data_IF_348395254859
#
_entry.id   IF_348395254859
#
_cell.length_a   1.000
_cell.length_b   1.000
_cell.length_c   1.000
_cell.angle_alpha   90.00
_cell.angle_beta   90.00
_cell.angle_gamma   90.00
#
_symmetry.space_group_name_H-M   'P 1'
#
loop_
_entity.id
_entity.type
_entity.pdbx_description
1 polymer ?
#
# COMPACT_ATOMS: atom_id res chain seq x y z
N UNK A 1 19.55 -25.59 9.11
CA UNK A 1 19.42 -25.18 7.29
C UNK A 1 18.76 -24.46 7.16
N UNK A 2 18.94 -24.09 6.07
CA UNK A 2 18.21 -22.09 5.90
C UNK A 2 17.53 -22.64 5.11
N UNK A 3 16.63 -22.97 4.81
CA UNK A 3 14.82 -22.95 4.41
C UNK A 3 14.47 -21.94 5.10
N UNK A 4 14.78 -20.92 5.04
CA UNK A 4 13.89 -19.76 4.94
C UNK A 4 12.54 -19.76 4.30
N UNK A 5 11.57 -20.56 4.03
CA UNK A 5 10.45 -20.78 3.95
C UNK A 5 9.89 -20.10 2.72
N UNK A 6 10.22 -19.69 1.27
CA UNK A 6 9.56 -18.59 0.66
C UNK A 6 7.54 -18.73 0.89
N UNK A 7 7.40 -18.30 0.96
CA UNK A 7 5.95 -17.52 1.04
C UNK A 7 5.25 -18.41 -0.36
N UNK A 8 4.04 -18.90 0.32
CA UNK A 8 3.40 -20.03 -0.66
C UNK A 8 2.75 -19.33 -1.78
N UNK A 9 3.05 -19.82 -2.95
CA UNK A 9 2.72 -19.58 -4.06
C UNK A 9 1.44 -19.39 -4.42
N UNK A 10 0.15 -19.91 -3.75
CA UNK A 10 -1.24 -19.99 -4.05
C UNK A 10 -1.96 -18.57 -3.31
N UNK A 11 -0.74 -17.74 -2.24
CA UNK A 11 -1.43 -16.41 -1.64
C UNK A 11 -0.46 -15.31 -2.45
N UNK A 12 0.70 -15.52 -2.69
CA UNK A 12 1.56 -14.26 -3.15
C UNK A 12 2.31 -14.66 -4.82
N UNK A 13 2.81 -13.91 -5.63
CA UNK A 13 3.48 -13.65 -6.53
C UNK A 13 5.29 -12.65 -6.29
N UNK A 14 6.24 -12.69 -7.26
CA UNK A 14 7.10 -12.26 -6.78
C UNK A 14 7.11 -11.26 -8.01
N UNK A 15 7.89 -10.23 -8.21
CA UNK A 15 7.90 -9.42 -9.25
C UNK A 15 8.91 -8.54 -8.64
N UNK A 16 10.21 -8.43 -9.67
CA UNK A 16 11.53 -7.66 -9.79
C UNK A 16 11.90 -7.84 -7.93
N UNK A 17 11.44 -8.76 -7.58
CA UNK A 17 12.22 -9.29 -6.47
C UNK A 17 11.63 -8.56 -5.21
N UNK A 18 10.20 -8.43 -5.12
CA UNK A 18 9.75 -8.46 -3.92
C UNK A 18 8.07 -9.10 -4.03
N UNK A 19 6.96 -9.62 -3.17
CA UNK A 19 6.43 -10.41 -3.42
C UNK A 19 5.17 -9.46 -2.68
N UNK A 20 3.96 -9.86 -3.59
CA UNK A 20 3.05 -9.05 -3.70
C UNK A 20 1.39 -10.20 -3.53
N UNK A 21 0.55 -9.43 -2.93
CA UNK A 21 -0.68 -10.20 -2.56
C UNK A 21 -1.13 -10.68 -3.99
N UNK A 22 -2.57 -11.11 -3.93
CA UNK A 22 -3.03 -11.75 -5.37
C UNK A 22 -4.28 -10.62 -5.66
N UNK A 23 -3.99 -9.31 -5.18
CA UNK A 23 -5.28 -8.24 -5.43
C UNK A 23 -4.73 -7.47 -6.13
N UNK A 24 -3.47 -7.91 -6.97
CA UNK A 24 -2.72 -7.12 -7.88
C UNK A 24 -2.58 -8.03 -8.78
N UNK A 25 -1.95 -7.78 -9.73
CA UNK A 25 -0.98 -8.46 -11.01
C UNK A 25 0.57 -7.79 -11.31
N UNK A 26 1.20 -8.56 -11.73
CA UNK A 26 2.69 -8.52 -12.22
C UNK A 26 2.23 -6.92 -13.32
N UNK A 27 1.41 -7.99 -14.32
CA UNK A 27 1.19 -6.38 -15.24
C UNK A 27 0.64 -5.43 -14.83
N UNK A 28 -0.30 -5.20 -13.94
CA UNK A 28 -0.62 -4.03 -13.46
C UNK A 28 0.30 -3.03 -12.64
N UNK A 29 1.55 -3.55 -11.78
CA UNK A 29 2.23 -3.21 -11.03
C UNK A 29 3.60 -2.66 -12.17
N UNK A 30 3.66 -3.27 -13.31
CA UNK A 30 4.67 -3.16 -13.85
C UNK A 30 3.73 -1.31 -14.98
N UNK A 31 2.38 -1.22 -15.23
CA UNK A 31 2.25 -0.37 -15.96
C UNK A 31 2.88 1.02 -14.81
N UNK A 32 2.60 1.02 -13.83
CA UNK A 32 2.58 2.47 -13.15
C UNK A 32 4.02 2.66 -13.13
N UNK A 33 5.15 2.00 -13.51
CA UNK A 33 6.40 2.96 -14.00
C UNK A 33 5.91 4.34 -14.72
N UNK A 34 4.97 3.83 -15.35
CA UNK A 34 4.07 5.29 -16.36
C UNK A 34 3.21 5.48 -15.87
N UNK A 35 3.07 5.85 -14.98
CA UNK A 35 1.71 6.38 -13.86
C UNK A 35 1.97 7.85 -14.58
N UNK A 36 0.67 8.57 -15.01
CA UNK A 36 0.94 9.79 -15.20
C UNK A 36 0.73 10.61 -13.71
N UNK A 37 1.57 11.50 -13.77
CA UNK A 37 1.59 12.55 -12.26
C UNK A 37 1.09 13.40 -12.90
N UNK A 38 -0.15 14.20 -11.59
CA UNK A 38 -0.05 15.56 -12.11
C UNK A 38 1.15 16.41 -11.10
N UNK A 39 1.13 17.73 -10.59
CA UNK A 39 1.80 18.82 -9.77
C UNK A 39 1.03 18.58 -8.65
N UNK A 40 -0.36 18.47 -9.16
CA UNK A 40 -1.23 18.98 -7.67
C UNK A 40 -1.47 17.38 -6.92
N UNK A 41 -1.15 15.53 -7.30
CA UNK A 41 -0.80 15.03 -6.38
C UNK A 41 -0.39 15.29 -5.30
N UNK A 42 -1.12 13.96 -4.54
CA UNK A 42 -0.57 13.59 -2.89
C UNK A 42 -0.50 12.26 -2.86
N UNK A 43 1.18 12.02 -2.47
CA UNK A 43 0.83 10.29 -2.39
C UNK A 43 1.16 9.93 -0.71
N UNK A 44 0.78 9.19 -0.29
CA UNK A 44 0.27 8.49 1.32
C UNK A 44 1.51 7.16 1.01
N UNK A 45 2.86 7.35 1.25
CA UNK A 45 4.04 6.15 1.28
C UNK A 45 4.35 6.02 2.44
N UNK A 46 4.09 4.68 2.73
CA UNK A 46 4.20 4.05 3.72
C UNK A 46 4.84 2.59 3.89
N UNK A 47 5.23 1.74 5.08
CA UNK A 47 5.00 0.23 4.60
C UNK A 47 3.94 -0.38 5.24
N UNK A 48 3.70 -1.27 4.93
CA UNK A 48 2.41 -1.52 5.41
C UNK A 48 2.09 -1.88 7.03
N UNK A 49 0.99 -1.22 7.73
CA UNK A 49 1.01 -1.82 9.08
C UNK A 49 1.11 -0.31 9.48
N UNK A 50 2.09 0.71 9.23
CA UNK A 50 2.65 2.04 9.41
C UNK A 50 1.62 2.81 9.95
N UNK A 51 0.05 2.79 9.66
CA UNK A 51 -0.70 4.12 9.57
C UNK A 51 -1.56 4.71 8.85
N UNK A 52 -1.56 4.03 7.13
CA UNK A 52 -1.74 4.31 5.70
C UNK A 52 -3.19 4.71 6.39
N UNK A 53 -4.25 3.81 6.78
CA UNK A 53 -5.61 3.76 7.01
C UNK A 53 -5.91 5.28 7.61
N UNK A 54 -5.52 5.65 8.82
CA UNK A 54 -5.14 6.61 9.87
C UNK A 54 -5.13 8.29 8.86
N UNK A 55 -3.26 8.20 7.86
CA UNK A 55 -3.37 8.81 7.75
C UNK A 55 -4.20 9.73 6.29
N UNK A 56 -4.84 8.55 5.26
CA UNK A 56 -5.62 8.54 4.25
C UNK A 56 -6.98 9.52 5.02
N UNK A 57 -7.63 9.26 6.69
CA UNK A 57 -8.43 9.81 7.07
C UNK A 57 -8.57 11.17 7.53
N UNK A 58 -7.21 11.60 8.25
CA UNK A 58 -6.24 12.21 8.04
C UNK A 58 -6.48 13.91 6.95
N UNK A 59 -6.20 12.87 6.08
CA UNK A 59 -6.06 14.14 4.68
C UNK A 59 -7.09 13.87 4.35
N UNK A 60 -8.03 13.21 4.10
CA UNK A 60 -9.47 13.13 3.55
C UNK A 60 -9.98 14.60 4.51
N UNK A 61 -9.77 14.45 5.67
CA UNK A 61 -10.67 15.80 6.43
C UNK A 61 -9.86 17.15 5.98
N UNK A 62 -8.21 17.03 6.07
CA UNK A 62 -7.85 18.16 5.55
C UNK A 62 -8.76 18.97 4.30
N UNK A 63 -8.62 18.00 3.23
CA UNK A 63 -8.93 18.83 1.98
C UNK A 63 -10.62 18.04 1.80
N UNK A 64 -11.06 18.04 2.69
CA UNK A 64 -12.39 18.38 2.78
C UNK A 64 -13.03 19.75 3.86
N UNK A 65 -12.02 20.36 4.06
CA UNK A 65 -11.71 21.53 5.13
C UNK A 65 -12.78 21.16 6.54
N UNK A 66 -12.70 19.70 6.70
CA UNK A 66 -13.42 19.39 8.12
C UNK A 66 -14.49 19.02 8.08
N UNK A 67 -15.30 19.18 6.91
CA UNK A 67 -16.83 19.27 6.61
C UNK A 67 -17.14 17.34 6.33
N UNK A 68 -17.68 16.52 7.31
CA UNK A 68 -17.97 15.28 7.44
C UNK A 68 -18.94 14.86 6.32
N UNK A 69 -19.73 15.78 6.01
CA UNK A 69 -20.44 15.27 4.78
C UNK A 69 -19.76 15.45 3.22
N UNK A 70 -18.72 15.61 3.07
CA UNK A 70 -18.18 14.98 2.00
C UNK A 70 -17.32 13.61 2.08
N UNK A 71 -16.97 13.43 3.58
CA UNK A 71 -16.36 11.95 3.92
C UNK A 71 -16.83 10.54 4.46
N UNK A 72 -18.19 11.15 4.97
CA UNK A 72 -19.17 9.91 5.42
C UNK A 72 -19.81 9.02 3.93
N UNK A 73 -20.12 9.81 2.78
CA UNK A 73 -20.79 8.53 1.68
C UNK A 73 -20.26 8.04 1.07
N UNK A 74 -18.21 8.10 1.48
CA UNK A 74 -17.66 7.56 0.17
C UNK A 74 -16.71 6.15 1.36
N UNK A 75 -16.33 4.97 0.50
CA UNK A 75 -15.27 4.04 1.62
C UNK A 75 -13.96 4.96 1.37
N UNK A 76 -13.10 5.27 2.53
CA UNK A 76 -11.85 5.45 2.55
C UNK A 76 -11.07 5.07 0.94
N UNK A 77 -11.02 3.98 0.56
CA UNK A 77 -10.36 3.26 -0.45
C UNK A 77 -11.18 4.15 -1.69
N UNK A 78 -12.17 4.63 -1.53
CA UNK A 78 -12.49 4.98 -3.09
C UNK A 78 -12.15 6.29 -3.01
N UNK A 79 -12.17 7.00 -1.80
CA UNK A 79 -11.51 8.68 -1.41
C UNK A 79 -10.01 8.36 -1.86
N UNK A 80 -9.33 7.82 -1.47
CA UNK A 80 -8.11 7.71 -1.41
C UNK A 80 -7.42 5.98 -2.05
N UNK A 81 -7.94 6.08 -3.31
CA UNK A 81 -7.61 4.59 -3.78
C UNK A 81 -5.91 4.11 -3.59
N UNK A 82 -5.66 2.73 -3.57
CA UNK A 82 -3.84 2.19 -3.58
C UNK A 82 -3.30 2.02 -5.04
N UNK A 83 -2.33 2.54 -5.53
CA UNK A 83 -2.22 2.82 -6.39
C UNK A 83 -1.62 1.24 -7.17
N UNK A 84 -1.41 0.28 -6.21
CA UNK A 84 -1.13 -1.02 -6.71
C UNK A 84 -2.33 -1.67 -6.37
N UNK A 85 -3.16 -2.01 -5.89
CA UNK A 85 -4.19 -2.52 -5.60
C UNK A 85 -5.29 -2.44 -6.61
N UNK A 86 -6.37 -3.38 -7.36
CA UNK A 86 -7.23 -2.86 -7.67
C UNK A 86 -8.42 -3.45 -6.58
N UNK A 87 -8.59 -1.85 -5.95
CA UNK A 87 -9.77 -2.03 -5.37
C UNK A 87 -10.87 -1.46 -5.61
N UNK A 88 -10.57 -0.37 -6.77
CA UNK A 88 -11.46 0.12 -7.70
C UNK A 88 -11.60 0.36 -8.95
N UNK A 89 -13.47 0.24 -9.47
CA UNK A 89 -12.77 -0.44 -11.19
C UNK A 89 -12.96 1.16 -11.59
N UNK A 90 -12.85 2.27 -10.78
CA UNK A 90 -12.62 3.86 -11.07
C UNK A 90 -11.43 3.53 -11.93
N UNK A 91 -11.24 4.19 -13.11
CA UNK A 91 -9.83 5.13 -13.79
C UNK A 91 -9.66 5.91 -13.07
N UNK A 92 -8.18 5.99 -12.33
CA UNK A 92 -7.02 6.39 -11.20
C UNK A 92 -6.62 7.66 -12.19
N UNK A 93 -6.65 7.70 -13.10
CA UNK A 93 -6.10 8.93 -14.14
C UNK A 93 -7.31 10.05 -14.21
N UNK A 94 -8.62 9.11 -14.44
CA UNK A 94 -10.12 10.66 -14.47
C UNK A 94 -10.31 10.99 -13.41
N UNK A 95 -9.77 10.73 -11.71
CA UNK A 95 -10.12 10.82 -10.46
C UNK A 95 -9.79 12.64 -10.72
N UNK A 96 -10.95 13.31 -9.85
CA UNK A 96 -10.99 15.18 -9.61
C UNK A 96 -9.57 15.22 -9.13
N UNK A 97 -9.35 16.61 -9.09
CA UNK A 97 -7.54 17.19 -8.78
C UNK A 97 -8.25 17.51 -7.23
N UNK A 98 -7.78 17.90 -6.13
CA UNK A 98 -5.97 17.18 -6.17
C UNK A 98 -6.20 15.27 -5.93
N UNK A 99 -5.63 14.54 -6.50
CA UNK A 99 -5.97 13.08 -6.64
C UNK A 99 -4.58 12.81 -5.45
N UNK A 100 -5.34 11.93 -4.90
CA UNK A 100 -4.58 11.52 -3.65
C UNK A 100 -4.84 10.25 -3.53
N UNK A 101 -3.20 9.12 -3.70
CA UNK A 101 -3.32 7.69 -3.67
C UNK A 101 -2.59 7.44 -2.23
N UNK A 102 -2.93 5.81 -1.57
CA UNK A 102 -1.90 5.11 -1.09
C UNK A 102 -1.10 4.14 -1.58
N UNK A 103 0.16 4.18 -1.32
CA UNK A 103 0.72 2.96 -1.51
C UNK A 103 2.22 2.20 -0.17
N UNK A 104 2.24 1.04 -0.61
CA UNK A 104 3.39 0.32 0.27
C UNK A 104 4.51 0.12 -1.09
N UNK A 105 4.31 0.66 -2.15
CA UNK A 105 5.38 -0.14 -3.21
C UNK A 105 6.87 0.42 -2.70
N UNK A 106 7.73 -0.24 -2.83
CA UNK A 106 9.43 0.32 -2.42
C UNK A 106 9.62 1.73 -3.79
N UNK A 107 10.26 2.12 -3.11
CA UNK A 107 10.45 2.96 -3.71
C UNK A 107 11.17 2.87 -5.18
N UNK A 108 11.88 1.53 -5.93
CA UNK A 108 12.06 1.60 -7.03
C UNK A 108 11.09 1.03 -8.03
N UNK A 109 9.94 0.61 -7.50
CA UNK A 109 8.43 0.14 -8.17
C UNK A 109 7.52 1.27 -8.35
N UNK A 110 7.87 2.60 -7.53
CA UNK A 110 6.85 3.94 -7.71
C UNK A 110 6.92 4.64 -9.14
N UNK A 111 6.24 4.91 -9.56
CA UNK A 111 6.11 5.73 -11.00
C UNK A 111 7.20 6.46 -10.54
N UNK A 112 7.51 6.68 -12.22
CA UNK A 112 8.89 7.26 -12.68
C UNK A 112 8.46 8.94 -12.24
N UNK A 113 7.73 9.36 -12.51
CA UNK A 113 7.18 10.96 -12.08
C UNK A 113 7.37 11.31 -10.74
N UNK A 114 7.03 10.20 -9.67
CA UNK A 114 7.19 10.48 -8.36
C UNK A 114 8.88 10.37 -7.65
N UNK A 115 9.35 9.19 -8.44
CA UNK A 115 10.89 9.39 -8.44
C UNK A 115 11.60 10.84 -8.69
N UNK A 116 11.39 11.34 -9.87
CA UNK A 116 11.59 12.85 -10.13
C UNK A 116 10.63 14.10 -9.53
N UNK A 117 10.48 13.81 -8.28
CA UNK A 117 10.01 15.00 -7.41
C UNK A 117 8.38 15.75 -8.30
N UNK A 118 7.68 15.19 -9.52
CA UNK A 118 6.84 15.73 -9.64
C UNK A 118 5.22 15.68 -8.53
N UNK A 119 5.27 15.40 -7.03
CA UNK A 119 4.33 15.78 -6.24
C UNK A 119 4.46 15.33 -5.30
N UNK A 120 3.47 16.20 -4.65
CA UNK A 120 3.53 16.15 -2.91
C UNK A 120 3.63 14.48 -2.22
N UNK A 121 4.63 14.39 -1.50
CA UNK A 121 4.80 12.92 -0.66
C UNK A 121 4.55 13.22 0.89
N UNK A 122 3.76 12.10 1.20
CA UNK A 122 3.73 11.95 2.90
C UNK A 122 4.17 10.59 2.92
N UNK A 123 5.37 10.21 3.85
CA UNK A 123 5.81 9.25 4.12
C UNK A 123 5.77 8.81 5.36
N UNK A 124 4.81 8.18 5.57
CA UNK A 124 4.64 7.19 7.29
C UNK A 124 5.37 6.05 7.63
N UNK A 125 6.24 6.43 9.02
CA UNK A 125 7.19 5.42 8.94
C UNK A 125 6.45 4.87 10.75
N UNK A 126 6.32 3.93 11.06
CA UNK A 126 6.14 3.59 12.27
C UNK A 126 7.70 2.62 13.12
N UNK A 127 7.76 2.20 14.40
CA UNK A 127 8.87 1.71 14.65
C UNK A 127 8.56 -0.02 14.25
N UNK A 128 9.72 -0.43 13.93
CA UNK A 128 9.14 -1.87 13.17
C UNK A 128 9.11 -2.97 14.11
N UNK A 129 9.20 -2.31 15.76
CA UNK A 129 8.77 -3.87 16.38
C UNK A 129 7.08 -4.06 16.28
N UNK A 130 6.27 -2.36 16.62
CA UNK A 130 4.93 -2.96 16.49
C UNK A 130 4.46 -2.80 14.71
N UNK A 131 4.94 -2.42 13.97
CA UNK A 131 4.77 -3.13 12.70
C UNK A 131 4.51 -4.27 12.62
N UNK A 132 5.97 -5.45 12.94
CA UNK A 132 5.87 -6.62 12.82
C UNK A 132 4.51 -7.12 13.56
N UNK A 133 4.16 -6.63 14.94
CA UNK A 133 3.11 -7.47 15.51
C UNK A 133 1.76 -6.79 15.20
N UNK A 134 1.82 -5.90 14.60
CA UNK A 134 0.20 -5.50 13.72
C UNK A 134 0.40 -6.14 12.73
N UNK A 135 1.62 -6.39 11.55
CA UNK A 135 1.25 -7.00 10.59
C UNK A 135 1.03 -8.66 10.79
N UNK A 136 1.65 -9.52 12.16
CA UNK A 136 0.93 -10.44 12.47
C UNK A 136 -0.32 -10.77 12.38
N UNK A 137 -0.78 -9.90 13.29
CA UNK A 137 -2.59 -9.87 13.53
C UNK A 137 -3.24 -9.95 12.30
N UNK A 138 -2.59 -9.15 11.43
CA UNK A 138 -3.18 -8.65 10.43
C UNK A 138 -2.94 -10.03 8.81
N UNK A 139 -2.10 -10.76 9.08
CA UNK A 139 -2.15 -11.84 7.99
C UNK A 139 -3.34 -12.81 8.62
N UNK A 140 -3.03 -13.05 9.70
CA UNK A 140 -4.29 -14.12 10.27
C UNK A 140 -5.68 -13.53 10.12
N UNK A 141 -5.73 -11.97 9.84
CA UNK A 141 -7.35 -11.57 9.30
C UNK A 141 -7.41 -11.64 7.72
N UNK A 142 -6.42 -11.34 7.32
CA UNK A 142 -6.23 -11.74 5.64
C UNK A 142 -5.94 -13.07 5.50
N UNK A 143 -7.16 -13.80 5.55
CA UNK A 143 -6.89 -15.41 5.15
C UNK A 143 -6.36 -16.22 3.49
N UNK A 144 -6.11 -14.74 2.87
CA UNK A 144 -5.80 -14.97 1.41
C UNK A 144 -4.15 -14.13 1.50
N UNK A 145 -3.51 -14.04 2.50
CA UNK A 145 -2.36 -13.66 2.58
C UNK A 145 -1.79 -14.85 4.05
N UNK A 146 -1.23 -16.13 3.23
CA UNK A 146 -0.66 -17.06 4.10
C UNK A 146 -0.44 -17.00 5.42
N UNK A 147 -1.69 -18.02 6.30
CA UNK A 147 -1.73 -18.01 7.56
C UNK A 147 0.17 -18.47 8.05
N UNK A 148 0.87 -17.55 8.88
CA UNK A 148 1.58 -18.18 9.40
C UNK A 148 1.41 -18.08 11.13
N UNK A 149 1.06 -19.38 11.52
CA UNK A 149 0.35 -19.93 12.78
C UNK A 149 1.44 -18.89 13.74
N UNK A 150 2.86 -19.39 14.07
CA UNK A 150 3.58 -19.18 15.09
C UNK A 150 4.33 -17.77 14.56
N UNK A 151 4.47 -16.63 15.69
CA UNK A 151 4.80 -15.46 15.64
C UNK A 151 6.93 -15.61 15.78
N UNK A 152 7.29 -16.52 16.29
CA UNK A 152 8.95 -16.64 15.70
C UNK A 152 8.96 -16.69 14.13
N UNK A 153 8.62 -17.73 14.18
CA UNK A 153 8.84 -18.30 12.07
C UNK A 153 7.87 -16.62 11.22
N UNK A 154 7.07 -15.75 11.85
CA UNK A 154 6.51 -14.61 11.25
C UNK A 154 7.60 -13.65 11.53
N UNK A 155 8.23 -13.66 12.43
CA UNK A 155 9.63 -13.04 13.25
C UNK A 155 10.98 -13.05 11.88
N UNK A 156 11.02 -14.11 11.82
CA UNK A 156 12.22 -14.59 10.99
C UNK A 156 12.30 -14.41 9.55
N UNK A 157 10.66 -14.44 8.74
CA UNK A 157 10.57 -13.98 8.09
C UNK A 157 10.40 -12.59 7.70
N UNK A 158 10.17 -11.90 8.40
CA UNK A 158 10.10 -10.01 8.73
C UNK A 158 11.47 -9.57 8.66
N UNK A 159 12.21 -10.54 9.63
CA UNK A 159 13.48 -9.77 9.54
C UNK A 159 14.11 -10.48 8.41
N UNK A 160 14.13 -11.36 7.54
CA UNK A 160 14.36 -11.84 6.28
C UNK A 160 14.16 -10.51 5.00
N UNK A 161 12.89 -10.27 5.32
CA UNK A 161 12.21 -9.72 4.04
C UNK A 161 11.32 -10.42 3.30
N UNK A 162 10.73 -11.49 3.76
CA UNK A 162 10.29 -12.32 3.18
C UNK A 162 8.90 -12.43 3.08
#
# INVERSE_FOLDING_TARGET
SRSAMEPSKEYVFKYKGFYFGLTTTAEHVATLEDFEIQDSDIFIVTYPKSGTVWTQNILSLILHEGHRNGTEKEEVMERIPWLEYKTTEKDLATLPAPRVFATHLPYYLVPRGLRNKKAKLIYVTRNPKDVMVSYYHFSKYMSKIEEVPDFNLFMERFLAGK
#
